data_IF_762644115503
#
_entry.id   IF_762644115503
#
_cell.length_a   1.000
_cell.length_b   1.000
_cell.length_c   1.000
_cell.angle_alpha   90.00
_cell.angle_beta   90.00
_cell.angle_gamma   90.00
#
_symmetry.space_group_name_H-M   'P 1'
#
loop_
_entity.id
_entity.type
_entity.pdbx_description
1 polymer ?
#
# COMPACT_ATOMS: atom_id res chain seq x y z
N UNK A 1 -3.60 8.47 -9.06
CA UNK A 1 -3.49 9.09 -9.69
C UNK A 1 -2.72 9.03 -10.65
N UNK A 2 -1.30 8.56 -11.07
CA UNK A 2 -0.53 8.67 -12.13
C UNK A 2 -1.36 8.20 -13.20
N UNK A 3 -2.35 6.48 -13.58
CA UNK A 3 -2.64 6.50 -14.17
C UNK A 3 -4.01 7.10 -14.88
N UNK A 4 -4.65 8.19 -13.53
CA UNK A 4 -5.82 9.15 -14.32
C UNK A 4 -4.98 9.89 -14.97
N UNK A 5 -3.64 10.62 -15.19
CA UNK A 5 -2.82 11.01 -15.85
C UNK A 5 -2.73 11.03 -17.16
N UNK A 6 -2.41 9.84 -17.23
CA UNK A 6 -1.86 8.73 -18.31
C UNK A 6 -3.14 8.34 -19.14
N UNK A 7 -3.68 8.45 -18.55
CA UNK A 7 -4.93 8.01 -19.50
C UNK A 7 -5.59 9.34 -19.47
N UNK A 8 -5.59 10.24 -19.43
CA UNK A 8 -6.59 11.24 -19.14
C UNK A 8 -7.65 11.18 -19.08
N UNK A 9 -8.10 9.67 -17.83
CA UNK A 9 -9.44 10.05 -17.77
C UNK A 9 -9.97 10.84 -16.37
N UNK A 10 -11.15 10.82 -16.09
CA UNK A 10 -11.98 11.91 -15.77
C UNK A 10 -11.88 11.75 -13.87
N UNK A 11 -11.26 12.64 -13.51
CA UNK A 11 -10.75 12.26 -11.52
C UNK A 11 -12.08 11.79 -11.07
N UNK A 12 -13.46 12.39 -10.94
CA UNK A 12 -14.29 12.45 -10.69
C UNK A 12 -15.37 11.39 -10.98
N UNK A 13 -15.42 10.79 -12.26
CA UNK A 13 -15.97 9.78 -12.44
C UNK A 13 -15.10 8.30 -11.73
N UNK A 14 -13.73 8.42 -11.94
CA UNK A 14 -13.02 7.37 -11.73
C UNK A 14 -13.05 7.41 -10.04
N UNK A 15 -13.26 8.66 -9.00
CA UNK A 15 -13.07 8.58 -7.67
C UNK A 15 -14.89 7.89 -7.63
N UNK A 16 -15.52 8.74 -8.03
CA UNK A 16 -17.43 7.98 -7.84
C UNK A 16 -17.07 6.39 -8.21
N UNK A 17 -16.80 5.97 -9.15
CA UNK A 17 -17.02 4.36 -9.78
C UNK A 17 -15.86 3.76 -8.51
N UNK A 18 -14.64 4.52 -8.30
CA UNK A 18 -13.66 3.38 -7.77
C UNK A 18 -14.53 3.54 -5.82
N UNK A 19 -15.46 4.09 -5.37
CA UNK A 19 -15.54 4.39 -4.20
C UNK A 19 -16.74 3.63 -4.14
N UNK A 20 -17.85 3.13 -5.34
CA UNK A 20 -18.36 1.89 -5.57
C UNK A 20 -18.31 0.60 -5.23
N UNK A 21 -16.98 0.39 -6.44
CA UNK A 21 -16.18 -1.09 -6.13
C UNK A 21 -15.87 -0.80 -5.11
N UNK A 22 -15.03 0.10 -4.81
CA UNK A 22 -14.35 -0.46 -2.93
C UNK A 22 -15.24 -1.28 -2.16
N UNK A 23 -16.35 -0.17 -1.95
CA UNK A 23 -17.29 -0.70 -0.63
C UNK A 23 -17.63 -2.58 -0.62
N UNK A 24 -17.88 -2.89 -1.78
CA UNK A 24 -18.22 -4.54 -1.52
C UNK A 24 -16.78 -5.34 -1.90
N UNK A 25 -15.81 -4.67 -2.57
CA UNK A 25 -14.47 -5.59 -2.59
C UNK A 25 -14.06 -5.43 -0.96
N UNK A 26 -13.71 -4.55 -0.20
CA UNK A 26 -13.39 -4.36 0.80
C UNK A 26 -13.84 -5.12 2.09
N UNK A 27 -15.78 -5.35 1.95
CA UNK A 27 -16.09 -6.02 2.51
C UNK A 27 -16.01 -7.39 2.01
N UNK A 28 -15.69 -7.90 0.90
CA UNK A 28 -15.32 -9.44 0.85
C UNK A 28 -13.98 -9.65 1.05
N UNK A 29 -12.73 -9.38 0.77
CA UNK A 29 -11.37 -9.08 1.07
C UNK A 29 -10.78 -8.84 2.78
N UNK A 30 -11.87 -8.46 2.89
CA UNK A 30 -12.00 -7.85 4.73
C UNK A 30 -12.44 -9.19 5.93
N UNK A 31 -13.11 -8.75 6.04
CA UNK A 31 -14.54 -9.40 6.86
C UNK A 31 -15.04 -10.98 6.25
N UNK A 32 -15.11 -10.41 5.15
CA UNK A 32 -15.26 -12.47 4.66
C UNK A 32 -13.75 -13.15 4.76
N UNK A 33 -12.91 -12.76 3.40
CA UNK A 33 -11.93 -13.17 3.76
C UNK A 33 -10.95 -13.93 5.34
N UNK A 34 -10.77 -12.72 5.96
CA UNK A 34 -10.52 -12.54 7.20
C UNK A 34 -11.01 -14.12 8.06
N UNK A 35 -12.08 -14.16 8.55
CA UNK A 35 -12.75 -15.78 8.69
C UNK A 35 -12.10 -16.38 7.84
N UNK A 36 -11.91 -16.65 7.05
CA UNK A 36 -11.28 -17.79 6.08
C UNK A 36 -9.89 -17.89 6.55
N UNK A 37 -8.91 -16.78 6.26
CA UNK A 37 -7.43 -16.95 6.70
C UNK A 37 -7.29 -17.20 8.07
N UNK A 38 -8.13 -17.22 9.41
CA UNK A 38 -7.67 -17.16 10.26
C UNK A 38 -8.09 -18.99 10.43
N UNK A 39 -8.56 -19.52 9.84
CA UNK A 39 -8.33 -21.12 10.01
C UNK A 39 -7.43 -21.69 9.39
N UNK A 40 -6.99 -21.14 8.58
CA UNK A 40 -5.87 -21.62 7.45
C UNK A 40 -4.66 -20.95 8.40
N UNK A 41 -4.57 -19.84 8.72
CA UNK A 41 -3.28 -19.33 9.82
C UNK A 41 -3.89 -19.31 10.68
N UNK A 42 -3.84 -19.88 12.09
CA UNK A 42 -3.82 -19.89 13.63
C UNK A 42 -2.25 -19.24 13.73
N UNK A 43 -2.48 -17.99 14.12
CA UNK A 43 -1.66 -17.23 14.93
C UNK A 43 -1.77 -16.51 15.91
N UNK A 44 -0.90 -16.57 16.78
CA UNK A 44 -1.15 -15.82 18.00
C UNK A 44 -0.33 -14.32 18.12
N UNK A 45 -0.77 -13.41 19.00
CA UNK A 45 -0.24 -12.31 18.68
C UNK A 45 1.09 -12.26 18.44
N UNK A 46 2.28 -11.94 18.16
CA UNK A 46 3.63 -11.84 17.76
C UNK A 46 4.33 -11.37 19.40
N UNK A 47 5.34 -11.84 19.89
CA UNK A 47 5.82 -11.69 21.16
C UNK A 47 6.50 -10.01 21.36
N UNK A 48 6.66 -9.61 19.77
CA UNK A 48 6.99 -8.20 20.05
C UNK A 48 6.60 -7.44 20.14
N UNK A 49 5.41 -7.65 20.33
CA UNK A 49 4.26 -6.19 21.18
C UNK A 49 3.90 -6.89 22.39
N UNK A 50 4.44 -7.71 23.21
CA UNK A 50 4.22 -8.21 24.90
C UNK A 50 5.48 -8.07 25.10
N UNK A 51 5.33 -6.77 25.66
CA UNK A 51 6.47 -6.43 26.97
C UNK A 51 5.95 -6.90 28.20
N UNK A 52 5.84 -8.43 27.97
CA UNK A 52 6.04 -9.16 29.46
C UNK A 52 7.12 -8.62 30.33
N UNK A 53 7.20 -8.34 31.43
CA UNK A 53 7.94 -8.47 32.47
C UNK A 53 8.30 -9.87 32.92
N UNK A 54 9.13 -10.67 33.35
CA UNK A 54 9.16 -11.78 33.63
C UNK A 54 7.77 -12.82 34.80
N UNK A 55 6.94 -12.24 34.62
CA UNK A 55 6.25 -11.91 35.65
C UNK A 55 4.51 -11.70 35.00
N UNK A 56 4.32 -11.75 34.12
CA UNK A 56 2.89 -11.92 33.51
C UNK A 56 2.27 -10.84 33.53
N UNK A 57 2.95 -9.57 34.66
CA UNK A 57 2.34 -8.28 34.77
C UNK A 57 2.55 -7.08 33.94
N UNK A 58 1.07 -6.91 33.38
CA UNK A 58 1.52 -4.96 32.62
C UNK A 58 1.98 -4.58 33.18
N UNK A 59 2.42 -4.24 33.63
CA UNK A 59 3.87 -3.70 34.84
C UNK A 59 2.73 -1.99 34.53
N UNK A 60 1.91 -1.33 35.73
CA UNK A 60 1.63 0.37 34.87
C UNK A 60 2.74 0.86 35.72
N UNK A 61 3.83 1.51 34.33
CA UNK A 61 4.92 2.11 34.43
C UNK A 61 4.04 3.50 35.06
N UNK A 62 4.12 3.84 35.66
CA UNK A 62 4.75 5.52 36.43
C UNK A 62 5.21 6.29 35.03
N UNK A 63 4.36 7.17 34.72
CA UNK A 63 4.48 8.25 33.91
C UNK A 63 3.98 7.83 32.02
N UNK A 64 3.20 6.73 32.00
CA UNK A 64 2.45 7.23 30.98
C UNK A 64 1.89 8.25 29.99
N UNK A 65 2.17 8.06 28.99
CA UNK A 65 1.91 9.14 27.88
C UNK A 65 0.50 9.23 28.18
N UNK A 66 -0.25 10.25 28.08
CA UNK A 66 -2.15 10.44 27.96
C UNK A 66 -2.43 9.41 26.48
N UNK A 67 -3.09 8.81 26.72
CA UNK A 67 -3.97 8.49 25.38
C UNK A 67 -4.15 9.43 24.07
N UNK A 68 -4.63 10.46 24.44
CA UNK A 68 -4.69 11.49 23.27
C UNK A 68 -3.26 12.11 22.95
N UNK A 69 -2.18 11.90 23.62
CA UNK A 69 -0.52 12.31 23.03
C UNK A 69 -0.13 11.11 22.16
N UNK A 70 -0.14 9.75 22.32
CA UNK A 70 0.27 8.98 21.78
C UNK A 70 -0.70 8.38 20.71
N UNK A 71 -2.14 8.89 20.84
CA UNK A 71 -2.97 8.72 19.33
C UNK A 71 -2.17 9.52 18.45
N UNK A 72 -2.14 10.99 18.71
CA UNK A 72 -2.00 11.88 17.99
C UNK A 72 -0.34 12.24 17.74
N UNK A 73 0.68 11.65 18.53
CA UNK A 73 1.94 11.42 17.54
C UNK A 73 1.99 10.16 17.01
N UNK A 74 1.11 8.72 17.17
CA UNK A 74 1.09 7.99 15.42
C UNK A 74 0.40 8.26 14.80
N UNK A 75 -1.21 9.41 14.68
CA UNK A 75 -1.36 9.73 13.26
C UNK A 75 -0.77 11.05 12.84
N UNK A 76 -0.19 11.33 13.53
CA UNK A 76 0.60 12.87 13.07
C UNK A 76 1.23 12.09 11.35
N UNK A 77 1.66 11.72 10.94
CA UNK A 77 2.41 11.43 9.61
C UNK A 77 0.94 11.37 8.76
N UNK A 78 -0.12 10.30 9.14
CA UNK A 78 -0.86 10.02 8.13
C UNK A 78 -1.41 11.24 7.99
N UNK A 79 -1.78 12.34 8.85
CA UNK A 79 -2.08 13.64 9.44
C UNK A 79 -1.68 14.52 8.04
N UNK A 80 -0.11 14.67 7.92
CA UNK A 80 0.77 15.07 7.34
C UNK A 80 1.06 15.20 5.98
N UNK A 81 0.59 13.44 5.77
CA UNK A 81 0.37 13.21 3.88
C UNK A 81 -0.87 13.18 3.95
N UNK A 82 -2.04 13.52 4.68
CA UNK A 82 -3.16 13.44 3.88
C UNK A 82 -3.68 15.44 3.95
N UNK A 83 -2.48 15.90 4.67
CA UNK A 83 -2.76 17.66 4.07
C UNK A 83 -2.24 17.72 2.64
N UNK A 84 -1.42 17.37 2.16
CA UNK A 84 -0.34 17.31 1.41
C UNK A 84 -1.05 17.02 0.04
N UNK A 85 -2.13 15.31 -0.07
CA UNK A 85 -3.00 15.27 -0.59
C UNK A 85 -4.33 15.74 -0.86
N UNK A 86 -4.37 16.61 0.17
CA UNK A 86 -6.19 17.55 0.14
C UNK A 86 -5.56 19.01 -0.37
N UNK A 87 -4.07 19.42 -0.33
CA UNK A 87 -3.50 20.42 -1.77
C UNK A 87 -3.59 20.17 -2.82
N UNK A 88 -3.31 19.05 -3.04
CA UNK A 88 -3.53 18.15 -4.49
C UNK A 88 -4.68 18.30 -5.20
N UNK A 89 -5.85 18.29 -4.75
CA UNK A 89 -6.86 18.08 -5.12
C UNK A 89 -7.39 19.66 -4.69
N UNK A 90 -7.51 20.55 -3.82
CA UNK A 90 -7.84 21.73 -4.04
C UNK A 90 -7.16 22.84 -5.03
N UNK A 91 -5.98 21.66 -5.47
CA UNK A 91 -5.46 22.90 -6.58
C UNK A 91 -4.76 24.26 -6.14
N UNK A 92 -4.32 23.91 -4.56
CA UNK A 92 -3.50 25.36 -3.64
C UNK A 92 -2.08 25.76 -5.08
N UNK A 93 -2.28 25.66 -6.28
CA UNK A 93 -0.92 26.07 -6.64
C UNK A 93 -0.15 27.38 -6.40
N UNK A 94 1.00 27.92 -6.15
CA UNK A 94 1.46 29.07 -6.17
C UNK A 94 1.37 29.44 -4.65
N UNK A 95 0.66 28.71 -3.74
CA UNK A 95 0.98 28.85 -2.52
C UNK A 95 1.50 29.31 -1.64
N UNK A 96 2.60 30.07 -0.32
CA UNK A 96 3.19 29.26 0.59
C UNK A 96 2.60 28.22 1.66
N UNK A 97 1.02 28.31 1.36
CA UNK A 97 0.67 26.99 2.13
C UNK A 97 1.04 25.50 1.70
N UNK A 98 0.92 25.30 0.31
CA UNK A 98 1.11 24.39 -0.28
C UNK A 98 2.95 24.03 -0.12
N UNK A 99 3.60 24.33 -0.42
CA UNK A 99 5.15 24.21 -0.37
C UNK A 99 5.30 23.72 1.15
N UNK A 100 4.82 24.14 2.38
CA UNK A 100 4.67 23.62 3.22
C UNK A 100 4.14 21.83 3.66
N UNK A 101 2.72 21.97 3.02
CA UNK A 101 2.31 20.52 2.69
C UNK A 101 3.47 19.47 1.94
N UNK A 102 3.74 20.25 0.72
CA UNK A 102 4.40 18.86 0.04
C UNK A 102 5.53 18.74 0.53
N UNK A 103 5.97 19.18 1.72
CA UNK A 103 7.58 19.63 2.56
C UNK A 103 6.90 18.20 3.56
N UNK A 104 6.28 18.61 4.58
CA UNK A 104 5.76 17.94 5.64
C UNK A 104 5.15 16.50 5.07
N UNK A 105 4.39 16.40 4.03
CA UNK A 105 3.42 15.84 3.57
C UNK A 105 4.24 14.54 2.77
N UNK A 106 5.93 15.02 2.64
CA UNK A 106 6.69 14.04 1.74
C UNK A 106 7.30 12.82 3.05
N UNK A 107 6.60 11.77 2.85
CA UNK A 107 6.52 10.06 3.72
C UNK A 107 8.32 10.82 4.54
N UNK A 108 8.88 10.80 3.82
CA UNK A 108 10.19 10.83 4.51
C UNK A 108 9.50 11.45 5.72
N UNK A 109 9.90 12.99 5.58
CA UNK A 109 9.77 14.26 6.23
C UNK A 109 8.79 13.92 7.19
N UNK A 110 7.69 13.18 7.23
CA UNK A 110 6.37 13.11 7.86
C UNK A 110 6.66 12.07 8.91
N UNK A 111 7.68 10.92 8.76
CA UNK A 111 7.90 9.91 9.13
C UNK A 111 9.36 9.85 10.52
N UNK A 112 9.86 10.97 9.95
CA UNK A 112 11.40 11.71 10.80
C UNK A 112 10.72 12.58 11.71
N UNK A 113 9.79 13.32 11.21
CA UNK A 113 9.51 14.87 12.40
C UNK A 113 8.48 14.19 12.94
N UNK A 114 7.76 13.11 13.27
CA UNK A 114 6.94 11.87 13.90
C UNK A 114 7.85 11.32 14.82
N UNK A 115 8.79 10.77 13.97
CA UNK A 115 10.00 10.29 14.91
C UNK A 115 10.66 10.64 16.51
N UNK A 116 11.07 12.40 15.91
CA UNK A 116 11.83 13.17 16.60
C UNK A 116 10.66 13.63 17.73
N UNK A 117 9.63 14.30 17.04
CA UNK A 117 8.56 14.47 18.55
C UNK A 117 8.28 13.55 18.98
N UNK A 118 8.13 12.21 18.69
CA UNK A 118 7.71 10.70 19.73
C UNK A 118 8.66 10.44 21.29
N UNK A 119 9.87 10.69 20.47
CA UNK A 119 11.16 10.98 21.75
C UNK A 119 10.86 11.76 22.99
N UNK A 120 10.31 13.31 22.40
CA UNK A 120 9.67 14.12 23.31
C UNK A 120 8.74 13.75 24.04
N UNK A 121 7.12 13.78 22.82
CA UNK A 121 6.13 13.14 23.56
C UNK A 121 6.38 12.00 24.12
N UNK A 122 6.45 11.01 23.84
CA UNK A 122 6.31 9.78 24.64
C UNK A 122 7.85 9.30 25.32
N UNK A 123 9.28 9.31 24.81
CA UNK A 123 10.23 9.03 25.24
C UNK A 123 10.44 10.43 26.92
N UNK A 124 10.50 11.55 26.63
CA UNK A 124 10.85 12.37 27.86
C UNK A 124 9.54 12.54 28.97
N UNK A 125 7.85 12.11 28.53
CA UNK A 125 6.93 12.33 29.67
C UNK A 125 7.23 10.98 30.06
N UNK A 126 7.23 9.90 29.60
CA UNK A 126 7.36 8.56 29.96
C UNK A 126 8.66 8.83 31.41
N UNK A 127 9.46 9.71 31.86
CA UNK A 127 10.34 9.58 32.01
C UNK A 127 11.72 9.27 31.70
N UNK A 128 11.94 8.99 30.60
CA UNK A 128 13.11 7.94 29.89
C UNK A 128 14.43 9.20 30.31
N UNK A 129 15.61 8.77 31.26
CA UNK A 129 16.54 9.40 30.64
C UNK A 129 17.18 9.37 28.97
N UNK A 130 18.31 10.06 28.67
CA UNK A 130 18.92 9.93 27.62
C UNK A 130 19.38 8.80 27.18
N UNK A 131 19.91 7.64 28.04
CA UNK A 131 20.54 6.67 28.06
C UNK A 131 19.61 5.56 27.44
N UNK A 132 18.19 5.59 28.40
CA UNK A 132 17.26 4.74 28.06
C UNK A 132 17.03 4.97 26.54
N UNK A 133 16.44 6.13 26.61
CA UNK A 133 15.90 6.73 24.96
C UNK A 133 17.03 6.50 23.70
N UNK A 134 18.27 6.11 24.10
CA UNK A 134 19.37 5.77 22.73
C UNK A 134 19.33 4.37 22.88
N UNK A 135 18.98 3.65 23.75
CA UNK A 135 19.11 2.20 24.15
C UNK A 135 17.65 1.45 23.26
N UNK A 136 16.30 2.56 23.71
CA UNK A 136 15.15 2.11 23.08
C UNK A 136 15.13 2.32 21.23
N UNK A 137 15.47 3.59 20.88
CA UNK A 137 15.68 3.75 19.53
C UNK A 137 17.05 2.92 18.50
N UNK A 138 18.19 1.93 19.99
CA UNK A 138 19.17 1.31 19.14
C UNK A 138 18.60 -0.24 19.17
N UNK A 139 17.99 -0.55 19.85
CA UNK A 139 16.89 -1.88 20.51
C UNK A 139 16.05 -2.11 19.12
N UNK A 140 15.58 -0.95 18.35
CA UNK A 140 14.53 -1.15 17.30
C UNK A 140 14.95 -0.74 15.75
N UNK A 141 16.22 -0.85 15.94
CA UNK A 141 17.15 -0.67 14.58
C UNK A 141 17.33 -2.19 13.92
N UNK A 142 17.86 -3.25 14.79
CA UNK A 142 18.28 -4.61 13.98
C UNK A 142 17.10 -5.27 13.79
N UNK A 143 15.67 -4.96 14.17
CA UNK A 143 14.64 -5.52 13.46
C UNK A 143 14.54 -5.04 12.34
N UNK A 144 14.62 -4.00 11.58
CA UNK A 144 14.65 -3.36 10.35
C UNK A 144 15.54 -3.39 9.45
N UNK A 145 17.05 -3.74 10.13
CA UNK A 145 18.04 -4.19 9.20
C UNK A 145 17.79 -5.44 8.05
N UNK A 146 17.23 -6.37 8.71
CA UNK A 146 16.99 -7.85 8.01
C UNK A 146 15.64 -7.27 6.77
N UNK A 147 14.68 -6.23 7.12
CA UNK A 147 13.70 -5.77 6.44
C UNK A 147 13.92 -5.25 5.06
N UNK A 148 15.13 -4.33 5.65
CA UNK A 148 15.55 -3.17 4.97
C UNK A 148 16.67 -3.94 3.95
N UNK A 149 17.48 -5.07 4.28
CA UNK A 149 18.03 -5.63 3.28
C UNK A 149 17.39 -6.58 2.01
N UNK A 150 16.16 -7.10 2.45
CA UNK A 150 15.27 -8.09 1.62
C UNK A 150 14.25 -7.17 0.79
N UNK A 151 13.66 -5.93 1.39
CA UNK A 151 13.23 -4.57 0.57
C UNK A 151 14.66 -4.30 -0.26
N UNK A 152 15.51 -4.36 -0.16
CA UNK A 152 16.68 -3.43 -1.11
C UNK A 152 17.17 -4.68 -2.13
N UNK A 153 16.92 -5.60 -1.70
CA UNK A 153 17.77 -6.90 -2.65
C UNK A 153 16.19 -7.14 -3.49
N UNK A 154 15.21 -7.03 -3.43
CA UNK A 154 13.70 -6.67 -3.89
C UNK A 154 13.65 -6.19 -4.99
N UNK A 155 13.80 -4.59 -4.37
CA UNK A 155 13.97 -3.76 -5.46
C UNK A 155 15.24 -3.68 -6.39
N UNK A 156 16.20 -4.17 -6.12
CA UNK A 156 17.37 -4.21 -6.91
C UNK A 156 16.57 -5.25 -7.87
N UNK A 157 16.44 -6.47 -7.66
CA UNK A 157 15.80 -7.58 -8.69
C UNK A 157 14.60 -7.09 -9.57
N UNK A 158 13.76 -6.16 -8.83
CA UNK A 158 12.90 -5.63 -9.66
C UNK A 158 13.10 -4.43 -11.05
N UNK A 159 14.40 -3.41 -10.56
CA UNK A 159 14.96 -2.66 -11.23
C UNK A 159 15.47 -3.88 -12.51
N UNK A 160 16.12 -4.65 -12.21
CA UNK A 160 16.65 -6.00 -13.38
C UNK A 160 15.72 -5.94 -14.12
N UNK A 161 14.25 -6.06 -13.65
CA UNK A 161 13.01 -6.88 -14.64
C UNK A 161 12.80 -5.42 -15.73
N UNK A 162 12.87 -4.68 -14.94
CA UNK A 162 12.46 -3.22 -15.72
C UNK A 162 13.31 -3.10 -16.66
N UNK A 163 14.41 -2.89 -16.46
CA UNK A 163 16.13 -2.47 -17.17
C UNK A 163 15.80 -3.53 -18.31
N UNK A 164 15.17 -4.99 -18.67
CA UNK A 164 15.04 -5.78 -19.39
C UNK A 164 14.12 -5.76 -20.14
N UNK A 165 13.00 -5.02 -20.00
CA UNK A 165 11.89 -4.35 -21.00
C UNK A 165 10.66 -5.67 -20.77
N UNK A 166 10.88 -6.99 -20.03
CA UNK A 166 10.17 -7.78 -19.73
C UNK A 166 8.81 -7.48 -19.70
N UNK A 167 9.03 -6.89 -18.57
CA UNK A 167 6.99 -6.05 -18.42
C UNK A 167 6.50 -5.58 -19.46
N UNK A 168 7.06 -4.82 -20.51
CA UNK A 168 6.67 -4.33 -21.61
C UNK A 168 6.15 -5.29 -22.77
N UNK A 169 7.21 -6.19 -22.98
CA UNK A 169 7.14 -7.11 -23.73
C UNK A 169 5.77 -7.68 -23.58
N UNK A 170 5.77 -8.25 -22.17
CA UNK A 170 4.18 -8.72 -21.35
C UNK A 170 3.09 -8.33 -21.83
N UNK A 171 3.00 -7.35 -22.01
CA UNK A 171 2.05 -6.37 -22.05
C UNK A 171 1.41 -6.33 -23.36
N UNK A 172 2.45 -5.78 -24.30
CA UNK A 172 2.35 -6.07 -25.68
C UNK A 172 1.93 -6.93 -26.39
N UNK A 173 1.77 -8.10 -25.60
CA UNK A 173 1.63 -9.40 -26.06
C UNK A 173 0.35 -9.73 -26.17
N UNK A 174 0.02 -9.33 -25.01
CA UNK A 174 -1.31 -9.30 -24.13
C UNK A 174 -2.85 -8.06 -24.88
N UNK A 175 -2.05 -7.00 -25.50
CA UNK A 175 -2.79 -5.71 -26.19
C UNK A 175 -3.12 -6.42 -27.54
N UNK A 176 -2.74 -7.67 -28.26
CA UNK A 176 -3.11 -8.16 -29.81
C UNK A 176 -3.73 -9.20 -29.69
N UNK A 177 -4.78 -9.49 -28.39
CA UNK A 177 -5.66 -10.29 -28.10
C UNK A 177 -6.79 -9.41 -28.47
N UNK A 178 -7.92 -10.55 -28.64
CA UNK A 178 -9.30 -10.35 -29.30
C UNK A 178 -10.07 -9.96 -27.65
N UNK A 179 -9.19 -9.75 -26.19
CA UNK A 179 -9.94 -9.30 -25.01
C UNK A 179 -10.61 -8.56 -24.73
N UNK A 180 -11.77 -8.16 -24.02
CA UNK A 180 -12.60 -7.09 -23.50
C UNK A 180 -11.14 -5.94 -23.21
N UNK A 181 -10.98 -4.57 -23.39
CA UNK A 181 -10.16 -3.63 -22.79
C UNK A 181 -10.34 -3.51 -21.48
N UNK A 182 -11.23 -3.74 -20.82
CA UNK A 182 -11.36 -3.41 -19.40
C UNK A 182 -10.38 -5.35 -18.55
N UNK A 183 -10.91 -6.38 -19.03
CA UNK A 183 -10.30 -7.89 -18.60
C UNK A 183 -8.54 -7.23 -19.25
N UNK A 184 -8.28 -7.06 -20.24
CA UNK A 184 -7.44 -6.98 -21.38
C UNK A 184 -6.42 -6.09 -20.15
N UNK A 185 -6.60 -5.10 -19.61
CA UNK A 185 -6.14 -4.01 -18.77
C UNK A 185 -5.55 -4.39 -17.35
N UNK A 186 -6.67 -5.21 -17.04
CA UNK A 186 -6.75 -6.07 -15.89
C UNK A 186 -5.31 -7.38 -16.29
N UNK A 187 -5.56 -7.97 -16.83
CA UNK A 187 -4.36 -8.88 -17.27
C UNK A 187 -2.60 -8.11 -17.64
N UNK A 188 -2.78 -7.11 -18.21
CA UNK A 188 -1.10 -6.68 -18.41
C UNK A 188 -0.68 -6.22 -17.13
N UNK A 189 -1.62 -5.50 -15.98
CA UNK A 189 -1.30 -5.10 -14.55
C UNK A 189 -0.68 -6.16 -14.11
N UNK A 190 -1.83 -7.44 -14.02
CA UNK A 190 -1.43 -8.20 -13.21
C UNK A 190 0.05 -9.11 -14.01
N UNK A 191 0.50 -9.26 -14.66
CA UNK A 191 1.58 -9.81 -15.54
C UNK A 191 2.52 -8.83 -15.07
N UNK A 192 2.24 -7.51 -15.41
CA UNK A 192 3.63 -6.86 -14.52
C UNK A 192 4.01 -6.85 -13.24
N UNK A 193 2.58 -6.50 -12.51
CA UNK A 193 2.51 -6.72 -11.13
C UNK A 193 3.60 -8.35 -10.24
N UNK A 194 2.98 -9.54 -11.18
CA UNK A 194 3.45 -10.49 -11.12
C UNK A 194 5.31 -10.75 -11.40
N UNK A 195 5.81 -10.01 -12.30
CA UNK A 195 7.26 -10.13 -13.00
C UNK A 195 7.93 -8.89 -11.74
N UNK A 196 7.32 -8.11 -11.41
CA UNK A 196 7.93 -6.75 -10.77
C UNK A 196 7.60 -6.56 -9.11
N UNK A 197 7.03 -7.25 -8.80
CA UNK A 197 6.56 -6.75 -7.65
C UNK A 197 6.07 -5.85 -6.69
N UNK A 198 5.76 -4.71 -7.61
CA UNK A 198 5.77 -3.32 -7.28
C UNK A 198 4.03 -3.00 -8.03
N UNK A 199 3.09 -2.26 -7.12
CA UNK A 199 1.35 -2.41 -7.75
C UNK A 199 2.08 -0.43 -8.50
N UNK A 200 2.74 0.56 -7.65
CA UNK A 200 3.10 1.46 -8.55
C UNK A 200 3.66 0.97 -9.86
N UNK A 201 5.18 0.05 -10.28
CA UNK A 201 5.24 -0.07 -11.23
C UNK A 201 4.18 -0.86 -12.72
N UNK A 202 3.48 -1.66 -11.71
CA UNK A 202 2.18 -2.18 -12.69
C UNK A 202 1.14 -1.21 -13.13
N UNK A 203 0.80 -0.43 -11.93
CA UNK A 203 -0.27 0.74 -12.61
C UNK A 203 0.17 1.57 -13.70
N UNK A 204 1.59 1.97 -13.25
CA UNK A 204 2.36 2.90 -14.29
C UNK A 204 2.25 2.49 -15.51
N UNK A 205 3.38 1.09 -15.21
CA UNK A 205 3.44 0.66 -17.08
C UNK A 205 2.24 0.26 -18.15
N UNK A 206 1.36 0.06 -16.93
CA UNK A 206 0.24 -0.25 -17.44
C UNK A 206 -0.64 0.59 -18.43
N UNK A 207 -0.83 1.68 -17.42
CA UNK A 207 -1.39 2.82 -18.37
C UNK A 207 -0.56 3.74 -19.33
N UNK A 208 0.63 3.05 -18.86
CA UNK A 208 1.56 4.06 -20.41
C UNK A 208 1.18 3.09 -21.60
N UNK A 209 1.34 1.33 -21.40
CA UNK A 209 0.84 0.54 -22.66
C UNK A 209 -0.29 0.98 -23.10
N UNK A 210 -1.77 1.16 -22.07
CA UNK A 210 -3.03 1.20 -22.62
C UNK A 210 -3.29 2.41 -22.91
N UNK A 211 -2.69 3.77 -22.76
CA UNK A 211 -3.04 5.12 -23.59
C UNK A 211 -3.64 5.18 -24.62
N UNK A 212 -3.82 4.21 -25.68
CA UNK A 212 -4.11 4.53 -27.31
C UNK A 212 -5.21 3.44 -26.86
N UNK A 213 -5.43 2.67 -26.23
CA UNK A 213 -6.76 2.18 -25.65
C UNK A 213 -7.66 2.85 -25.27
N UNK A 214 -7.44 3.56 -24.34
CA UNK A 214 -7.96 4.86 -23.74
C UNK A 214 -8.86 5.62 -24.58
N UNK A 215 -7.85 6.38 -24.74
CA UNK A 215 -8.36 7.46 -26.19
C UNK A 215 -8.98 7.17 -26.80
N UNK A 216 -9.41 6.23 -27.17
CA UNK A 216 -10.76 5.67 -28.02
C UNK A 216 -12.05 5.07 -27.33
N UNK A 217 -11.69 5.15 -25.97
CA UNK A 217 -12.86 5.12 -24.83
C UNK A 217 -13.97 6.43 -24.27
N UNK A 218 -15.26 5.58 -24.24
CA UNK A 218 -15.97 7.11 -23.81
C UNK A 218 -14.94 7.33 -22.17
N UNK A 219 -15.80 8.43 -21.68
CA UNK A 219 -15.03 8.70 -20.42
C UNK A 219 -15.42 7.52 -19.24
N UNK A 220 -16.58 7.07 -19.39
CA UNK A 220 -16.79 6.33 -17.82
C UNK A 220 -15.80 5.23 -18.32
N UNK A 221 -15.98 4.52 -19.37
CA UNK A 221 -14.90 2.97 -19.57
C UNK A 221 -13.50 3.54 -19.80
N UNK A 222 -13.15 5.00 -20.14
CA UNK A 222 -11.54 5.32 -19.39
C UNK A 222 -11.06 5.33 -18.12
N UNK A 223 -12.55 5.62 -17.11
CA UNK A 223 -12.61 5.27 -15.44
C UNK A 223 -12.73 3.69 -15.06
N UNK A 224 -13.08 3.06 -15.87
CA UNK A 224 -13.09 2.00 -15.16
C UNK A 224 -12.17 1.17 -15.80
N UNK A 225 -11.59 1.44 -16.90
CA UNK A 225 -9.98 0.89 -17.34
C UNK A 225 -8.78 1.50 -16.35
N UNK A 226 -9.08 2.37 -15.47
CA UNK A 226 -8.13 3.03 -14.49
C UNK A 226 -8.18 2.31 -13.51
N UNK A 227 -9.45 2.04 -13.25
CA UNK A 227 -10.21 0.92 -12.39
C UNK A 227 -9.18 -0.23 -12.36
N UNK A 228 -9.41 -1.20 -13.12
CA UNK A 228 -9.43 -2.83 -13.84
C UNK A 228 -7.73 -2.42 -13.38
N UNK A 229 -6.73 -1.55 -14.53
CA UNK A 229 -5.80 -1.20 -14.08
C UNK A 229 -5.01 -1.97 -12.70
N UNK A 230 -5.74 -0.70 -11.63
CA UNK A 230 -5.42 -0.83 -10.25
C UNK A 230 -5.97 -1.98 -9.76
N UNK A 231 -6.92 -2.94 -9.57
CA UNK A 231 -7.24 -3.82 -9.08
C UNK A 231 -5.92 -4.74 -9.67
N UNK A 232 -5.75 -4.93 -10.95
CA UNK A 232 -4.57 -5.78 -11.29
C UNK A 232 -3.22 -5.61 -10.75
N UNK A 233 -3.29 -4.26 -10.29
CA UNK A 233 -2.07 -4.08 -9.46
C UNK A 233 -1.61 -4.25 -8.41
N UNK A 234 -2.11 -5.15 -7.47
CA UNK A 234 -2.48 -5.44 -6.25
C UNK A 234 -2.59 -7.46 -6.54
N UNK A 235 -2.64 -7.72 -7.41
CA UNK A 235 -2.77 -9.17 -7.88
C UNK A 235 -1.89 -9.75 -6.50
N UNK A 236 -2.13 -10.74 -6.04
CA UNK A 236 -0.90 -11.82 -5.59
C UNK A 236 0.48 -11.11 -5.14
N UNK A 237 0.43 -10.37 -4.11
CA UNK A 237 1.68 -10.29 -3.83
C UNK A 237 2.56 -11.12 -3.16
N UNK A 238 3.91 -11.51 -3.50
CA UNK A 238 4.37 -12.42 -2.97
C UNK A 238 6.01 -11.81 -2.85
N UNK A 239 6.69 -12.81 -2.93
CA UNK A 239 8.38 -12.86 -1.96
C UNK A 239 9.17 -11.99 -3.28
N UNK A 240 8.61 -11.22 -4.14
CA UNK A 240 9.63 -9.67 -5.17
C UNK A 240 8.64 -8.48 -4.76
N UNK A 241 7.90 -8.59 -3.76
CA UNK A 241 7.04 -7.49 -2.94
C UNK A 241 7.64 -7.28 -1.61
N UNK A 242 7.90 -6.28 -1.56
CA UNK A 242 9.00 -5.69 0.34
C UNK A 242 7.22 -5.47 0.81
N UNK A 243 5.96 -5.20 0.75
CA UNK A 243 4.58 -5.20 1.53
C UNK A 243 4.68 -6.74 2.10
N UNK A 244 4.67 -8.04 1.19
CA UNK A 244 4.92 -9.07 1.49
C UNK A 244 6.15 -9.68 2.48
N UNK A 245 7.38 -9.27 2.64
CA UNK A 245 8.30 -9.51 3.63
C UNK A 245 7.68 -8.42 5.43
N UNK A 246 7.79 -7.38 4.96
CA UNK A 246 7.26 -6.31 6.00
C UNK A 246 6.11 -7.31 7.01
N UNK A 247 4.78 -7.85 5.88
CA UNK A 247 3.86 -8.68 6.77
C UNK A 247 4.13 -9.90 7.93
N UNK A 248 5.30 -10.45 6.60
CA UNK A 248 5.65 -11.80 7.20
C UNK A 248 6.67 -11.60 8.25
N UNK A 249 7.15 -10.14 8.62
CA UNK A 249 8.21 -10.06 9.71
C UNK A 249 7.46 -9.40 10.54
N UNK A 250 6.29 -8.22 10.66
CA UNK A 250 5.70 -7.71 11.74
C UNK A 250 4.63 -8.87 12.66
N UNK A 251 3.91 -9.94 11.43
CA UNK A 251 3.18 -10.81 12.19
C UNK A 251 4.09 -11.63 12.56
N UNK A 252 5.24 -12.40 12.30
CA UNK A 252 6.36 -13.55 12.77
C UNK A 252 5.97 -14.72 12.13
N UNK A 253 5.15 -14.50 10.92
CA UNK A 253 5.11 -16.01 10.45
C UNK A 253 5.61 -16.05 9.02
N UNK A 254 5.31 -17.59 8.32
CA UNK A 254 6.52 -18.19 7.69
C UNK A 254 6.16 -17.33 6.03
N UNK A 255 7.13 -17.80 5.30
CA UNK A 255 6.50 -17.49 4.27
C UNK A 255 5.47 -18.26 3.69
N UNK A 256 5.00 -19.49 3.66
CA UNK A 256 3.85 -19.92 3.58
C UNK A 256 2.59 -19.81 3.80
N UNK A 257 2.68 -19.55 5.55
CA UNK A 257 1.78 -18.71 6.10
C UNK A 257 0.89 -17.33 5.89
N UNK A 258 2.39 -15.93 5.12
CA UNK A 258 2.33 -15.48 4.59
C UNK A 258 1.37 -15.66 2.73
N UNK A 259 1.49 -16.02 2.14
CA UNK A 259 1.03 -16.17 1.32
C UNK A 259 -0.27 -16.85 1.26
N UNK A 260 -1.15 -17.64 2.63
CA UNK A 260 -2.13 -18.02 2.29
C UNK A 260 -3.06 -17.34 3.23
N UNK A 261 -2.04 -16.05 3.44
CA UNK A 261 -3.28 -14.88 4.36
C UNK A 261 -3.19 -13.63 3.20
N UNK A 262 -2.04 -12.92 3.31
CA UNK A 262 -1.61 -12.05 2.67
C UNK A 262 -2.25 -11.82 0.89
N UNK A 263 -0.70 -12.64 0.45
CA UNK A 263 -1.57 -13.06 -0.77
C UNK A 263 -2.42 -13.47 -1.70
N UNK A 264 -3.15 -14.38 -1.10
CA UNK A 264 -4.37 -14.76 -1.10
C UNK A 264 -5.39 -13.78 -0.93
N UNK A 265 -5.38 -13.01 0.08
CA UNK A 265 -6.42 -11.16 0.42
C UNK A 265 -6.35 -10.78 -0.71
N UNK A 266 -4.99 -10.16 -0.84
CA UNK A 266 -4.67 -8.91 -2.43
C UNK A 266 -5.31 -9.58 -3.64
N UNK A 267 -5.03 -11.36 -4.02
CA UNK A 267 -6.15 -11.98 -4.99
C UNK A 267 -7.63 -11.68 -4.93
N UNK A 268 -8.08 -11.98 -3.86
CA UNK A 268 -9.53 -11.62 -3.76
C UNK A 268 -10.03 -10.82 -3.87
N UNK A 269 -9.00 -9.43 -3.33
CA UNK A 269 -9.60 -8.31 -3.56
C UNK A 269 -9.04 -7.70 -5.32
N UNK A 270 -8.33 -8.36 -5.71
CA UNK A 270 -7.98 -8.17 -7.43
C UNK A 270 -8.73 -8.20 -7.88
N UNK A 271 -9.24 -9.74 -7.72
CA UNK A 271 -10.39 -10.15 -8.79
C UNK A 271 -11.88 -10.03 -8.21
N UNK A 272 -12.38 -9.68 -7.16
CA UNK A 272 -13.34 -9.51 -6.90
C UNK A 272 -13.69 -7.62 -7.43
N UNK A 273 -12.70 -6.92 -7.13
CA UNK A 273 -12.47 -5.36 -8.12
C UNK A 273 -12.58 -6.08 -9.57
N UNK A 274 -12.07 -6.63 -9.86
CA UNK A 274 -12.49 -6.31 -11.35
C UNK A 274 -13.58 -7.19 -12.24
N UNK A 275 -14.19 -7.50 -11.24
CA UNK A 275 -15.54 -8.69 -11.36
C UNK A 275 -16.81 -7.79 -11.29
N UNK A 276 -16.39 -6.52 -10.31
CA UNK A 276 -17.54 -4.99 -9.93
C UNK A 276 -16.91 -4.57 -11.26
N UNK A 277 -15.64 -4.29 -11.48
CA UNK A 277 -15.48 -3.46 -12.77
C UNK A 277 -15.68 -3.94 -14.09
N UNK A 278 -16.20 -4.95 -14.48
CA UNK A 278 -16.42 -5.47 -15.66
C UNK A 278 -18.67 -5.22 -15.36
N UNK A 279 -18.33 -5.84 -14.10
CA UNK A 279 -20.45 -5.87 -13.71
C UNK A 279 -20.66 -4.19 -13.86
N UNK A 280 -20.21 -3.54 -13.59
CA UNK A 280 -20.64 -1.73 -13.56
C UNK A 280 -20.54 -1.39 -15.20
N UNK A 281 -19.52 -1.98 -16.21
CA UNK A 281 -19.27 -1.53 -17.23
C UNK A 281 -20.42 -1.64 -18.16
N UNK A 282 -21.10 -2.87 -17.85
CA UNK A 282 -22.61 -3.60 -18.69
C UNK A 282 -23.41 -2.15 -18.37
N UNK A 283 -23.63 -1.50 -16.95
CA UNK A 283 -24.83 -0.51 -16.87
C UNK A 283 -24.06 1.15 -17.44
N UNK A 284 -22.85 0.97 -17.37
CA UNK A 284 -22.61 2.73 -17.92
C UNK A 284 -21.80 2.58 -19.66
#
# INVERSE_FOLDING_TARGET
>A
MAAIGLLKADLGITLGLGVLIAIPTVVVAGPLFSRLAARWVPVDAPDLFLNSDENGRCGIVPGRPRFSVTLMTLLLPVVLMMGKALADIFALKGTAVRSILDFLGEPMFALLLTTLLAIFTLGKVSGMNRDAMSDSVGAALPPIAGILLTVAAGGGFKQILVDTGIAKLLGNGITQSSISPLLMAWLVAVVIRLATGSATVATVTAAGILEPVAASLPSAHAALLVLAIGCGSVFFSHVNDAGFWLIKEYFGISVGQTIKSWSLMETALSVCGVLLVLLVSVIV
#
